data_IF_432897157201
#
_entry.id   IF_432897157201
#
_cell.length_a   1.000
_cell.length_b   1.000
_cell.length_c   1.000
_cell.angle_alpha   90.00
_cell.angle_beta   90.00
_cell.angle_gamma   90.00
#
_symmetry.space_group_name_H-M   'P 1'
#
loop_
_entity.id
_entity.type
_entity.pdbx_description
1 polymer ?
#
# COMPACT_ATOMS: atom_id res chain seq x y z
N UNK A 1 10.59 -30.35 -11.65
CA UNK A 1 11.25 -30.72 -10.02
C UNK A 1 10.16 -31.07 -8.86
N UNK A 2 9.99 -32.43 -8.99
CA UNK A 2 9.44 -32.60 -7.47
C UNK A 2 9.49 -32.13 -6.38
N UNK A 3 8.94 -31.82 -5.67
CA UNK A 3 8.30 -30.70 -4.29
C UNK A 3 8.62 -31.77 -3.27
N UNK A 4 9.61 -32.42 -2.51
CA UNK A 4 9.88 -33.39 -1.45
C UNK A 4 8.77 -32.97 -0.73
N UNK A 5 7.63 -33.89 -0.13
CA UNK A 5 7.11 -33.91 0.87
C UNK A 5 7.53 -33.30 1.93
N UNK A 6 8.75 -32.37 2.49
CA UNK A 6 9.32 -32.13 3.82
C UNK A 6 9.55 -30.40 4.23
N UNK A 7 8.80 -29.80 2.76
CA UNK A 7 9.41 -28.07 3.00
C UNK A 7 8.87 -27.85 4.52
N UNK A 8 8.82 -27.58 5.43
CA UNK A 8 8.31 -26.62 6.40
C UNK A 8 8.23 -24.99 5.76
N UNK A 9 8.77 -24.52 5.40
CA UNK A 9 8.70 -22.92 4.97
C UNK A 9 8.00 -22.87 3.59
N UNK A 10 6.60 -22.75 3.52
CA UNK A 10 6.46 -22.20 2.37
C UNK A 10 7.03 -21.40 1.66
N UNK A 11 6.58 -21.24 -0.13
CA UNK A 11 6.86 -20.31 -0.79
C UNK A 11 6.08 -18.91 -0.22
N UNK A 12 7.22 -18.13 -0.55
CA UNK A 12 6.99 -16.61 -0.05
C UNK A 12 7.91 -15.46 -0.82
N UNK A 13 7.62 -14.17 -0.66
CA UNK A 13 7.87 -12.82 -1.29
C UNK A 13 7.32 -12.92 -2.78
N UNK A 14 6.21 -13.69 -2.90
CA UNK A 14 5.49 -12.82 -4.51
C UNK A 14 4.67 -11.90 -4.41
N UNK A 15 5.04 -10.93 -3.63
CA UNK A 15 4.68 -9.41 -3.63
C UNK A 15 4.43 -8.53 -5.09
N UNK A 16 5.12 -8.55 -6.03
CA UNK A 16 4.75 -7.97 -7.01
C UNK A 16 3.91 -8.57 -7.88
N UNK A 17 2.86 -9.70 -7.38
CA UNK A 17 1.59 -10.66 -8.02
C UNK A 17 0.32 -9.90 -7.04
N UNK A 18 0.94 -9.12 -6.06
CA UNK A 18 -0.48 -8.62 -5.16
C UNK A 18 -0.51 -7.69 -5.77
N UNK A 19 -2.23 -7.59 -5.93
CA UNK A 19 -3.05 -6.46 -6.14
C UNK A 19 -2.30 -5.32 -5.18
N UNK A 20 -2.13 -5.30 -3.80
CA UNK A 20 -2.34 -4.60 -2.65
C UNK A 20 -0.87 -4.20 -2.76
N UNK A 21 0.24 -4.58 -3.40
CA UNK A 21 1.57 -4.09 -4.04
C UNK A 21 1.76 -2.97 -5.00
N UNK A 22 1.18 -3.61 -5.57
CA UNK A 22 0.99 -2.76 -7.29
C UNK A 22 0.41 -1.68 -6.99
N UNK A 23 -0.80 -1.64 -6.67
CA UNK A 23 -1.78 -0.14 -5.71
C UNK A 23 -0.55 0.94 -4.82
N UNK A 24 -0.11 0.17 -4.19
CA UNK A 24 0.65 0.95 -2.83
C UNK A 24 2.35 1.61 -3.83
N UNK A 25 2.45 0.92 -4.73
CA UNK A 25 3.52 1.30 -6.09
C UNK A 25 2.89 2.40 -6.84
N UNK A 26 2.13 2.20 -7.67
CA UNK A 26 1.10 3.65 -8.12
C UNK A 26 1.01 4.54 -7.22
N UNK A 27 0.32 4.44 -6.00
CA UNK A 27 0.37 5.70 -4.96
C UNK A 27 2.16 6.30 -4.61
N UNK A 28 2.99 5.41 -4.30
CA UNK A 28 4.76 6.03 -4.22
C UNK A 28 4.87 6.46 -5.88
N UNK A 29 4.40 6.27 -6.83
CA UNK A 29 4.88 6.93 -7.99
C UNK A 29 4.36 8.30 -8.29
N UNK A 30 2.78 8.22 -8.05
CA UNK A 30 1.92 9.61 -8.06
C UNK A 30 2.43 10.51 -6.79
N UNK A 31 2.66 9.99 -5.60
CA UNK A 31 3.55 10.65 -4.58
C UNK A 31 4.39 11.37 -5.30
N UNK A 32 5.18 10.45 -5.58
CA UNK A 32 6.53 11.26 -5.88
C UNK A 32 6.69 12.51 -6.95
N UNK A 33 5.57 12.33 -8.04
CA UNK A 33 5.31 13.39 -8.92
C UNK A 33 4.48 14.46 -8.70
N UNK A 34 3.44 14.13 -7.73
CA UNK A 34 2.37 15.29 -6.73
C UNK A 34 3.69 16.50 -6.54
N UNK A 35 4.43 16.04 -5.27
CA UNK A 35 5.39 16.26 -4.52
C UNK A 35 6.46 17.15 -5.24
N UNK A 36 6.77 16.73 -6.85
CA UNK A 36 7.46 17.29 -7.67
C UNK A 36 7.04 18.64 -8.02
N UNK A 37 5.82 18.19 -9.00
CA UNK A 37 4.86 19.26 -8.92
C UNK A 37 4.02 20.79 -8.47
N UNK A 38 4.07 20.18 -7.09
CA UNK A 38 3.24 21.01 -6.49
C UNK A 38 3.67 21.61 -4.94
N UNK A 39 4.96 20.86 -4.71
CA UNK A 39 5.75 21.06 -3.31
C UNK A 39 7.05 21.10 -3.39
N UNK A 40 7.46 21.01 -4.24
CA UNK A 40 9.11 21.58 -4.86
C UNK A 40 9.32 22.52 -4.13
N UNK A 41 10.66 23.10 -4.05
CA UNK A 41 11.15 24.43 -4.03
C UNK A 41 11.19 25.25 -5.23
N UNK A 42 11.16 24.44 -6.25
CA UNK A 42 10.82 25.46 -7.80
C UNK A 42 9.69 25.61 -7.56
N UNK A 43 8.30 24.94 -7.30
CA UNK A 43 6.84 25.51 -7.03
C UNK A 43 6.12 26.47 -5.80
N UNK A 44 6.94 26.17 -5.00
CA UNK A 44 6.59 27.22 -3.70
C UNK A 44 7.26 27.98 -3.21
N UNK A 45 8.80 28.12 -3.87
CA UNK A 45 9.72 28.50 -3.46
C UNK A 45 9.93 28.18 -1.49
N UNK A 46 9.85 26.84 -1.05
CA UNK A 46 9.99 26.58 -0.24
C UNK A 46 10.09 25.32 0.24
N UNK A 47 11.72 24.98 0.86
CA UNK A 47 11.48 23.61 1.28
C UNK A 47 10.48 23.25 2.28
N UNK A 48 9.71 22.21 2.10
CA UNK A 48 9.05 21.70 3.06
C UNK A 48 9.18 20.39 3.63
N UNK A 49 8.95 20.24 5.25
CA UNK A 49 9.03 19.16 5.97
C UNK A 49 8.20 18.17 5.21
N UNK A 50 6.96 18.57 5.30
CA UNK A 50 5.82 17.65 4.27
C UNK A 50 6.36 17.40 3.07
N UNK A 51 7.41 17.36 2.19
CA UNK A 51 7.10 17.17 1.63
C UNK A 51 8.37 15.51 0.96
N UNK A 52 8.81 15.70 2.14
CA UNK A 52 10.00 14.72 2.27
C UNK A 52 9.35 13.29 3.23
N UNK A 53 8.29 14.06 4.06
CA UNK A 53 7.49 13.04 4.90
C UNK A 53 6.56 12.14 3.78
N UNK A 54 5.81 13.00 3.08
CA UNK A 54 4.31 12.76 2.58
C UNK A 54 5.19 11.36 1.47
N UNK A 55 6.77 11.30 0.67
CA UNK A 55 7.40 10.81 0.14
C UNK A 55 7.53 9.17 0.90
N UNK A 56 8.11 9.84 2.08
CA UNK A 56 8.65 8.48 2.66
C UNK A 56 6.95 7.56 3.45
N UNK A 57 6.11 8.45 3.50
CA UNK A 57 4.91 7.81 3.86
C UNK A 57 4.74 6.67 3.01
N UNK A 58 4.57 7.40 1.77
CA UNK A 58 4.16 6.42 0.38
C UNK A 58 5.28 5.23 0.32
N UNK A 59 6.44 5.81 0.56
CA UNK A 59 7.61 4.87 0.16
C UNK A 59 7.42 3.49 1.87
N UNK A 60 7.40 3.91 3.09
CA UNK A 60 7.10 2.96 3.32
C UNK A 60 6.20 2.00 3.57
N UNK A 61 4.61 2.23 3.27
CA UNK A 61 3.63 1.83 2.92
C UNK A 61 4.06 0.52 1.44
N UNK A 62 4.58 0.40 0.60
CA UNK A 62 4.69 -0.10 -0.58
C UNK A 62 6.12 -1.23 -0.09
N UNK A 63 7.29 -0.49 1.01
CA UNK A 63 8.15 -1.37 1.27
C UNK A 63 7.98 -2.61 2.17
N UNK A 64 6.86 -1.88 3.76
CA UNK A 64 6.57 -2.71 4.62
C UNK A 64 5.63 -4.46 3.58
N UNK A 65 5.28 -3.88 3.15
CA UNK A 65 4.42 -4.34 1.86
C UNK A 65 5.17 -5.74 1.46
N UNK A 66 6.32 -5.68 0.83
CA UNK A 66 7.28 -5.84 0.23
C UNK A 66 8.09 -7.04 1.51
N UNK A 67 8.32 -6.50 2.34
CA UNK A 67 9.27 -6.65 3.67
C UNK A 67 8.27 -7.79 4.30
N UNK A 68 7.51 -7.86 4.16
CA UNK A 68 5.72 -8.53 5.05
C UNK A 68 5.91 -9.66 4.38
N UNK A 69 5.65 -9.74 2.55
CA UNK A 69 5.63 -10.80 1.81
C UNK A 69 7.23 -11.74 2.02
N UNK A 70 8.56 -11.14 2.10
CA UNK A 70 9.36 -11.74 2.46
C UNK A 70 9.51 -12.28 3.74
N UNK A 71 8.72 -12.19 4.57
CA UNK A 71 9.17 -12.63 6.29
C UNK A 71 8.05 -13.49 6.01
N UNK A 72 6.63 -13.97 5.39
CA UNK A 72 5.55 -14.69 5.37
C UNK A 72 5.76 -16.01 5.91
N UNK A 73 7.07 -16.80 5.04
CA UNK A 73 7.26 -18.21 4.58
C UNK A 73 8.23 -18.40 6.74
N UNK A 74 8.89 -17.48 7.22
CA UNK A 74 9.56 -17.39 8.66
C UNK A 74 8.92 -16.96 9.56
N UNK A 75 7.86 -16.17 9.57
CA UNK A 75 7.20 -15.48 10.37
C UNK A 75 5.72 -14.98 9.97
N UNK A 76 4.60 -15.21 10.55
CA UNK A 76 3.46 -14.43 10.33
C UNK A 76 3.24 -13.83 10.80
N UNK A 77 3.59 -13.35 12.40
CA UNK A 77 3.51 -12.18 12.95
C UNK A 77 4.66 -11.29 13.06
N UNK A 78 5.55 -11.26 11.88
CA UNK A 78 6.18 -10.49 11.34
C UNK A 78 5.73 -9.72 10.08
N UNK A 79 4.98 -10.68 9.33
CA UNK A 79 4.07 -10.13 8.08
C UNK A 79 2.95 -9.60 9.06
N UNK A 80 2.21 -9.69 9.51
CA UNK A 80 0.49 -9.26 9.85
C UNK A 80 1.26 -7.85 10.68
N UNK A 81 2.50 -7.78 11.39
CA UNK A 81 3.44 -6.37 11.84
C UNK A 81 3.48 -5.56 10.53
N UNK A 82 4.28 -5.99 9.63
CA UNK A 82 4.57 -5.25 8.65
C UNK A 82 3.30 -4.54 7.46
N UNK A 83 2.45 -5.28 7.38
CA UNK A 83 1.30 -5.04 6.60
C UNK A 83 0.50 -3.85 7.74
N UNK A 84 0.05 -3.91 8.84
CA UNK A 84 -0.13 -3.01 9.90
C UNK A 84 0.56 -1.76 9.64
N UNK A 85 2.02 -1.23 9.67
CA UNK A 85 2.85 -0.52 9.44
C UNK A 85 2.44 -0.10 8.11
N UNK A 86 2.11 -0.66 7.33
CA UNK A 86 2.11 -0.60 5.90
C UNK A 86 0.72 0.24 5.55
N UNK A 87 -0.36 -0.32 6.31
CA UNK A 87 -1.61 0.25 6.39
C UNK A 87 -1.63 1.74 7.15
N UNK A 88 -0.86 1.76 8.06
CA UNK A 88 -0.70 3.18 8.75
C UNK A 88 0.32 4.07 8.35
N UNK A 89 1.05 4.01 7.61
CA UNK A 89 1.89 4.70 6.63
C UNK A 89 1.19 5.29 5.48
N UNK A 90 0.11 4.68 4.95
CA UNK A 90 -1.10 5.22 3.90
C UNK A 90 -2.03 6.07 4.63
N UNK A 91 -2.16 5.40 5.70
CA UNK A 91 -2.97 6.40 6.67
C UNK A 91 -3.02 8.01 6.59
N UNK A 92 -1.13 7.95 7.26
CA UNK A 92 -0.32 9.17 7.57
C UNK A 92 -0.74 10.05 5.90
N UNK A 93 -0.30 9.07 5.04
CA UNK A 93 -0.43 10.20 3.64
C UNK A 93 -1.57 10.32 3.09
N UNK A 94 -2.66 9.68 3.51
CA UNK A 94 -4.10 10.40 3.18
C UNK A 94 -4.61 11.39 4.30
N UNK A 95 -4.02 12.02 5.38
CA UNK A 95 -4.31 12.84 5.99
C UNK A 95 -3.48 14.14 5.68
N UNK A 96 -2.09 13.82 5.25
CA UNK A 96 -1.39 14.61 4.43
C UNK A 96 -2.17 15.54 3.12
N UNK A 97 -2.57 14.56 2.35
CA UNK A 97 -3.20 15.08 1.02
C UNK A 97 -4.78 15.73 1.39
N UNK A 98 -5.39 15.63 2.20
CA UNK A 98 -6.40 15.95 2.85
C UNK A 98 -6.38 17.39 3.50
N UNK A 99 -5.17 17.30 4.42
CA UNK A 99 -4.47 18.99 4.89
C UNK A 99 -4.31 19.62 3.54
N UNK A 100 -3.38 19.18 2.32
CA UNK A 100 -2.81 19.76 1.45
C UNK A 100 -4.21 20.59 0.98
N UNK A 101 -4.94 19.78 0.85
CA UNK A 101 -6.54 20.63 -0.19
C UNK A 101 -7.08 21.52 1.22
N UNK A 102 -7.20 21.25 2.74
CA UNK A 102 -7.62 22.02 3.37
C UNK A 102 -6.95 23.36 3.50
N UNK A 103 -5.96 23.36 3.56
CA UNK A 103 -5.17 24.33 4.10
C UNK A 103 -4.78 25.28 2.49
N UNK A 104 -4.94 24.93 1.51
CA UNK A 104 -4.97 25.87 -0.19
C UNK A 104 -6.07 26.15 -0.06
N UNK A 105 -7.79 26.19 0.41
CA UNK A 105 -8.98 26.18 0.20
C UNK A 105 -9.19 25.43 -1.21
N UNK A 106 -8.90 23.98 -1.28
CA UNK A 106 -9.36 23.42 -2.56
C UNK A 106 -10.01 22.36 -2.08
N UNK A 107 -10.92 21.89 -3.13
CA UNK A 107 -12.22 20.88 -2.87
C UNK A 107 -11.60 19.58 -2.61
N UNK A 108 -11.79 18.95 -1.32
CA UNK A 108 -12.21 17.34 -1.04
C UNK A 108 -13.40 17.01 -2.04
N UNK A 109 -13.37 16.11 -2.95
CA UNK A 109 -14.43 15.01 -3.57
C UNK A 109 -14.70 14.50 -2.66
N UNK A 110 -16.30 14.61 -2.29
CA UNK A 110 -17.06 13.49 -1.60
C UNK A 110 -17.34 12.07 -2.81
N UNK A 111 -17.79 11.03 -1.98
CA UNK A 111 -17.88 9.81 -2.10
C UNK A 111 -18.53 9.80 -3.72
N UNK A 112 -19.46 10.45 -3.57
CA UNK A 112 -20.70 10.79 -4.84
C UNK A 112 -20.22 11.75 -5.83
N UNK A 113 -18.99 12.14 -5.69
CA UNK A 113 -18.37 12.98 -6.61
C UNK A 113 -18.06 12.56 -8.42
N UNK A 114 -18.65 12.60 -9.21
CA UNK A 114 -18.14 12.32 -10.78
C UNK A 114 -16.98 11.76 -10.78
N UNK A 115 -15.83 12.75 -10.51
CA UNK A 115 -14.11 12.40 -10.68
C UNK A 115 -13.96 11.55 -9.93
N UNK A 116 -14.38 11.38 -8.38
CA UNK A 116 -13.92 10.75 -7.64
C UNK A 116 -14.62 9.13 -7.80
N UNK A 117 -15.77 8.56 -9.27
CA UNK A 117 -16.75 7.36 -8.92
C UNK A 117 -15.70 7.24 -10.27
N UNK A 118 -15.00 8.24 -11.12
CA UNK A 118 -14.26 7.86 -12.65
C UNK A 118 -12.79 7.34 -12.11
N UNK A 119 -12.00 7.67 -11.11
CA UNK A 119 -10.80 7.33 -10.66
C UNK A 119 -11.03 6.11 -9.64
N UNK A 120 -12.03 5.84 -9.03
CA UNK A 120 -12.22 4.37 -8.76
C UNK A 120 -12.55 3.26 -9.40
N UNK A 121 -13.55 4.11 -10.59
CA UNK A 121 -13.77 2.10 -11.10
C UNK A 121 -12.17 1.82 -12.18
N UNK A 122 -11.14 2.90 -12.43
CA UNK A 122 -9.65 3.10 -12.64
C UNK A 122 -9.09 1.70 -12.07
N UNK A 123 -9.33 1.48 -11.49
CA UNK A 123 -8.86 0.15 -9.99
C UNK A 123 -8.89 -1.04 -10.63
N UNK A 124 -10.19 -0.97 -11.34
CA UNK A 124 -10.42 -2.19 -12.06
C UNK A 124 -9.54 -3.08 -13.26
N UNK A 125 -9.11 -2.16 -13.75
CA UNK A 125 -8.17 -2.18 -15.13
C UNK A 125 -6.83 -3.23 -15.06
N UNK A 126 -7.23 -4.02 -15.67
CA UNK A 126 -6.10 -5.30 -15.62
C UNK A 126 -4.41 -4.59 -15.21
N UNK A 127 -4.33 -3.58 -16.81
CA UNK A 127 -2.56 -3.16 -16.97
C UNK A 127 -2.91 -1.98 -15.92
N UNK A 128 -3.13 -1.85 -15.16
CA UNK A 128 -3.30 -0.13 -14.73
C UNK A 128 -1.78 -0.17 -14.18
N UNK A 129 -1.12 1.74 -14.77
CA UNK A 129 0.24 1.97 -13.63
C UNK A 129 -0.04 3.37 -13.28
N UNK A 130 1.01 4.09 -12.41
CA UNK A 130 0.77 5.25 -12.39
C UNK A 130 0.23 6.38 -13.67
N UNK A 131 0.84 5.70 -15.02
CA UNK A 131 0.16 6.73 -16.43
C UNK A 131 -1.36 6.57 -16.46
N UNK A 132 -1.77 5.73 -15.67
CA UNK A 132 -3.25 4.87 -15.73
C UNK A 132 -4.13 6.70 -15.40
N UNK A 133 -3.22 7.29 -14.78
CA UNK A 133 -3.99 8.18 -13.43
C UNK A 133 -3.40 9.88 -13.80
N UNK A 134 -2.35 9.82 -14.76
CA UNK A 134 -1.57 11.19 -15.39
C UNK A 134 -2.78 12.24 -15.05
N UNK A 135 -3.74 12.07 -16.61
CA UNK A 135 -5.06 13.02 -16.33
C UNK A 135 -5.34 13.51 -15.19
N UNK A 136 -5.63 13.35 -14.56
CA UNK A 136 -5.96 13.63 -12.85
C UNK A 136 -4.47 14.13 -12.20
N UNK A 137 -3.34 14.58 -12.84
CA UNK A 137 -2.59 15.16 -12.26
C UNK A 137 -2.31 16.52 -12.69
N UNK A 138 -3.58 17.19 -13.20
CA UNK A 138 -3.20 18.56 -14.43
C UNK A 138 -3.10 19.31 -13.30
N UNK A 139 -3.95 19.60 -11.87
CA UNK A 139 -3.97 20.53 -10.95
C UNK A 139 -3.98 19.72 -9.87
N UNK A 140 -3.57 20.68 -8.69
CA UNK A 140 -2.66 20.21 -7.70
C UNK A 140 -4.66 19.76 -6.57
N UNK A 141 -5.39 20.19 -6.99
CA UNK A 141 -7.00 19.53 -6.61
C UNK A 141 -7.13 18.07 -6.98
N UNK A 142 -7.22 17.86 -8.68
CA UNK A 142 -7.52 16.86 -8.79
C UNK A 142 -6.47 15.54 -8.59
N UNK A 143 -5.29 16.37 -8.29
CA UNK A 143 -4.35 15.07 -8.00
C UNK A 143 -4.55 14.87 -6.71
N UNK A 144 -3.95 15.26 -5.59
CA UNK A 144 -4.56 14.95 -4.66
C UNK A 144 -6.00 14.19 -4.36
N UNK A 145 -7.08 14.64 -5.15
CA UNK A 145 -8.29 13.61 -4.67
C UNK A 145 -8.05 12.44 -5.49
N UNK A 146 -7.42 11.91 -6.79
CA UNK A 146 -7.32 11.19 -7.02
C UNK A 146 -6.21 10.28 -6.04
N UNK A 147 -5.19 11.07 -5.91
CA UNK A 147 -4.42 9.91 -4.74
C UNK A 147 -5.33 9.57 -3.35
N UNK A 148 -5.85 10.34 -2.89
CA UNK A 148 -6.94 9.86 -1.91
C UNK A 148 -7.80 9.12 -2.42
N UNK A 149 -8.38 8.88 -3.36
CA UNK A 149 -9.39 7.81 -4.05
C UNK A 149 -8.44 6.30 -3.94
N UNK A 150 -7.13 6.40 -4.33
CA UNK A 150 -5.83 5.31 -4.79
C UNK A 150 -5.75 4.94 -3.15
N UNK A 151 -5.57 5.40 -2.28
CA UNK A 151 -4.97 5.12 -0.83
C UNK A 151 -6.03 4.56 -0.24
N UNK A 152 -7.78 5.18 -0.24
CA UNK A 152 -8.49 4.55 0.41
C UNK A 152 -8.65 3.25 -0.63
N UNK A 153 -8.37 2.93 -1.73
CA UNK A 153 -8.92 1.06 -2.24
C UNK A 153 -7.46 0.37 -1.95
N UNK A 154 -5.95 1.09 -1.86
CA UNK A 154 -5.18 0.09 -1.40
C UNK A 154 -5.54 -0.05 0.02
N UNK A 155 -5.88 1.15 1.11
CA UNK A 155 -5.80 0.61 2.59
C UNK A 155 -7.01 -0.54 2.49
N UNK A 156 -8.47 -0.31 1.46
CA UNK A 156 -9.30 -1.59 1.41
C UNK A 156 -8.39 -2.63 1.43
N UNK A 157 -7.66 -2.71 0.74
CA UNK A 157 -6.93 -4.42 0.36
C UNK A 157 -5.85 -4.77 1.58
N UNK A 158 -5.15 -3.45 2.41
CA UNK A 158 -4.49 -4.04 3.38
C UNK A 158 -5.77 -4.66 4.51
N UNK A 159 -6.44 -3.68 4.73
CA UNK A 159 -7.36 -4.25 5.39
C UNK A 159 -7.77 -6.05 5.38
N UNK A 160 -8.32 -6.19 4.17
CA UNK A 160 -8.53 -7.28 3.96
C UNK A 160 -7.41 -8.37 4.22
N UNK A 161 -6.21 -7.85 3.91
CA UNK A 161 -5.03 -8.80 4.02
C UNK A 161 -4.69 -9.03 5.30
N UNK A 162 -4.69 -7.98 6.18
CA UNK A 162 -4.77 -8.27 7.74
C UNK A 162 -5.58 -9.60 8.32
N UNK A 163 -6.89 -8.84 7.69
CA UNK A 163 -8.02 -10.21 8.00
C UNK A 163 -7.41 -11.44 7.92
N UNK A 164 -7.83 -11.70 6.69
CA UNK A 164 -6.74 -13.17 5.89
C UNK A 164 -5.80 -13.84 6.78
N UNK A 165 -4.77 -12.82 7.03
CA UNK A 165 -3.47 -13.18 7.99
C UNK A 165 -3.39 -14.12 9.24
N UNK A 166 -4.76 -12.90 9.58
CA UNK A 166 -5.14 -13.16 11.20
C UNK A 166 -5.93 -14.51 10.91
N UNK A 167 -7.04 -14.50 10.10
CA UNK A 167 -7.53 -16.18 10.26
C UNK A 167 -6.45 -16.94 9.93
N UNK A 168 -5.63 -16.73 8.93
CA UNK A 168 -4.86 -17.75 8.08
C UNK A 168 -3.90 -18.73 9.77
N UNK A 169 -3.86 -17.56 10.43
CA UNK A 169 -2.98 -17.91 12.13
C UNK A 169 -3.41 -18.45 12.99
N UNK A 170 -5.12 -17.77 13.29
CA UNK A 170 -5.66 -19.06 14.06
C UNK A 170 -5.92 -20.28 13.37
N UNK A 171 -6.40 -20.21 12.14
CA UNK A 171 -6.61 -21.86 11.67
C UNK A 171 -5.26 -22.91 11.62
N UNK A 172 -4.31 -22.40 11.20
CA UNK A 172 -2.84 -22.91 10.91
C UNK A 172 -1.51 -22.72 12.06
N UNK A 173 -2.12 -21.73 13.14
CA UNK A 173 -0.97 -21.53 14.04
C UNK A 173 0.38 -21.03 13.19
N UNK A 174 1.15 -20.81 14.01
CA UNK A 174 2.48 -20.14 13.78
C UNK A 174 3.56 -21.27 13.41
N UNK A 175 4.55 -20.38 12.99
CA UNK A 175 5.73 -21.44 11.71
C UNK A 175 6.30 -21.97 13.19
N UNK A 176 6.65 -22.01 14.59
CA UNK A 176 7.22 -22.60 15.83
C UNK A 176 6.11 -23.77 15.66
N UNK A 177 4.74 -23.50 15.97
CA UNK A 177 3.93 -24.58 15.80
C UNK A 177 4.24 -25.54 14.91
N UNK A 178 4.38 -25.68 13.44
CA UNK A 178 4.66 -26.63 12.22
C UNK A 178 5.44 -27.00 12.42
N UNK A 179 7.59 -26.20 13.09
CA UNK A 179 7.92 -26.94 13.06
C UNK A 179 8.30 -28.35 13.96
N UNK A 180 7.51 -27.78 15.21
CA UNK A 180 6.95 -28.35 16.42
C UNK A 180 6.35 -29.55 15.91
N UNK A 181 5.41 -29.71 14.91
CA UNK A 181 4.66 -30.85 14.72
C UNK A 181 5.27 -31.55 13.80
N UNK A 182 6.19 -31.01 12.30
CA UNK A 182 7.21 -31.36 11.32
C UNK A 182 7.99 -32.05 12.08
N UNK A 183 8.59 -31.90 13.67
CA UNK A 183 9.53 -32.35 14.12
C UNK A 183 8.88 -33.84 14.91
N UNK A 184 7.81 -33.80 15.45
CA UNK A 184 6.98 -34.76 16.24
C UNK A 184 6.80 -36.05 15.22
N UNK A 185 6.51 -35.90 14.06
CA UNK A 185 6.24 -37.18 12.81
C UNK A 185 7.07 -37.21 12.44
N UNK A 186 8.73 -36.98 12.30
CA UNK A 186 10.00 -37.19 12.31
C UNK A 186 10.49 -39.15 13.12
N UNK A 187 9.60 -39.07 14.52
CA UNK A 187 9.79 -39.88 15.29
C UNK A 187 9.01 -40.87 15.66
#
# INVERSE_FOLDING_TARGET
MSYSSNQVIPPHGGYKKLMLYQMAEIVYDLTVKFCKSYMSYSSNKTYTRTYDQMIQAARSGKQNIAEGSMASGISKKTELKLIGVARASLEELLVDYQDFLRTKDLKLWGKDDPQAQAVRRLAYRSNKSYKTYTTYLKSAESASNCLICLIHQTNYLLDKQLAALENEFLEKGGFTEALYRARRARV
#
